data_IF_353623637808
#
_entry.id   IF_353623637808
#
_cell.length_a   1.000
_cell.length_b   1.000
_cell.length_c   1.000
_cell.angle_alpha   90.00
_cell.angle_beta   90.00
_cell.angle_gamma   90.00
#
_symmetry.space_group_name_H-M   'P 1'
#
loop_
_entity.id
_entity.type
_entity.pdbx_description
1 polymer ?
#
# COMPACT_ATOMS: atom_id res chain seq x y z
N UNK A 1 -11.16 14.86 -16.50
CA UNK A 1 -10.14 15.29 -15.81
C UNK A 1 -9.23 14.52 -15.28
N UNK A 2 -8.09 14.70 -15.68
CA UNK A 2 -7.01 13.77 -15.08
C UNK A 2 -7.15 14.11 -13.48
N UNK A 3 -6.88 13.65 -12.08
CA UNK A 3 -7.20 14.14 -11.05
C UNK A 3 -6.24 14.89 -10.66
N UNK A 4 -6.01 14.93 -9.57
CA UNK A 4 -4.62 15.94 -8.82
C UNK A 4 -3.24 15.23 -9.33
N UNK A 5 -2.26 16.02 -8.86
CA UNK A 5 -0.56 15.35 -8.85
C UNK A 5 -0.80 14.51 -7.84
N UNK A 6 -1.61 14.84 -6.37
CA UNK A 6 -1.24 13.60 -5.50
C UNK A 6 -2.23 12.38 -6.00
N UNK A 7 -3.53 12.39 -7.13
CA UNK A 7 -4.01 11.63 -7.61
C UNK A 7 -3.33 10.65 -7.99
N UNK A 8 -2.38 11.21 -9.06
CA UNK A 8 -1.80 10.12 -9.98
C UNK A 8 -0.42 9.40 -8.94
N UNK A 9 0.26 10.26 -7.98
CA UNK A 9 1.25 9.84 -7.58
C UNK A 9 0.65 8.93 -6.78
N UNK A 10 -0.38 8.77 -5.90
CA UNK A 10 -1.11 7.52 -5.08
C UNK A 10 -1.60 6.33 -6.01
N UNK A 11 -2.28 6.26 -7.24
CA UNK A 11 -2.62 5.43 -8.07
C UNK A 11 -1.76 4.75 -8.69
N UNK A 12 -0.04 5.31 -8.89
CA UNK A 12 1.09 4.87 -9.33
C UNK A 12 1.91 3.82 -8.20
N UNK A 13 1.67 4.71 -6.89
CA UNK A 13 2.31 4.06 -5.57
C UNK A 13 1.52 3.27 -4.80
N UNK A 14 0.18 2.77 -5.00
CA UNK A 14 -0.72 2.36 -4.42
C UNK A 14 0.15 0.79 -3.88
N UNK A 15 0.26 0.05 -5.11
CA UNK A 15 1.07 -1.57 -4.60
C UNK A 15 2.44 -1.07 -3.64
N UNK A 16 3.01 -0.25 -3.90
CA UNK A 16 4.27 -0.59 -2.62
C UNK A 16 3.92 0.32 -1.44
N UNK A 17 2.43 0.99 -0.95
CA UNK A 17 2.48 1.60 -0.10
C UNK A 17 1.54 0.39 0.56
N UNK A 18 0.83 -0.55 0.08
CA UNK A 18 0.08 -1.71 0.80
C UNK A 18 1.25 -2.47 1.08
N UNK A 19 2.28 -2.92 0.11
CA UNK A 19 3.12 -3.77 0.26
C UNK A 19 4.03 -3.29 1.61
N UNK A 20 4.68 -1.89 1.92
CA UNK A 20 5.17 -1.21 2.91
C UNK A 20 4.49 -1.64 3.94
N UNK A 21 3.28 -1.37 3.80
CA UNK A 21 2.70 -1.42 5.68
C UNK A 21 2.29 -3.23 5.81
N UNK A 22 2.12 -4.09 5.11
CA UNK A 22 2.32 -5.60 5.00
C UNK A 22 3.90 -6.05 5.73
N UNK A 23 4.62 -5.44 5.22
CA UNK A 23 6.00 -6.01 5.85
C UNK A 23 6.22 -5.87 7.11
N UNK A 24 5.14 -4.62 7.88
CA UNK A 24 4.97 -4.76 9.22
C UNK A 24 4.56 -5.50 9.93
N UNK A 25 2.90 -6.08 9.78
CA UNK A 25 2.49 -7.77 10.08
C UNK A 25 1.34 -7.56 9.60
N UNK A 26 0.57 -8.76 8.94
CA UNK A 26 -0.40 -8.73 8.65
C UNK A 26 -1.47 -8.11 8.89
N UNK A 27 -2.50 -7.95 8.08
CA UNK A 27 -3.95 -7.00 8.10
C UNK A 27 -4.95 -7.17 7.47
N UNK A 28 -6.19 -7.18 7.88
CA UNK A 28 -7.22 -7.20 7.06
C UNK A 28 -7.40 -6.73 6.45
N UNK A 29 -8.38 -5.79 5.66
CA UNK A 29 -8.82 -4.61 4.89
C UNK A 29 -9.17 -3.63 5.27
N UNK A 30 -9.52 -3.34 6.28
CA UNK A 30 -10.26 -1.99 6.99
C UNK A 30 -8.68 -1.64 7.83
N UNK A 31 -7.85 -2.60 8.44
CA UNK A 31 -6.63 -1.94 9.13
C UNK A 31 -5.71 -1.20 8.28
N UNK A 32 -5.71 -1.95 6.95
CA UNK A 32 -4.75 -1.39 5.53
C UNK A 32 -5.58 0.17 5.34
N UNK A 33 -6.65 0.55 5.39
CA UNK A 33 -7.35 1.96 5.12
C UNK A 33 -7.02 2.50 6.16
N UNK A 34 -7.18 1.95 7.52
CA UNK A 34 -7.25 3.15 8.31
C UNK A 34 -5.45 3.42 8.69
N UNK A 35 -4.82 2.31 8.79
CA UNK A 35 -3.08 3.04 8.48
C UNK A 35 -2.46 3.60 7.64
N UNK A 36 -3.36 3.97 5.72
CA UNK A 36 -2.94 4.66 5.59
C UNK A 36 -3.50 6.05 5.42
N UNK A 37 -4.95 6.17 5.90
CA UNK A 37 -5.10 7.58 6.12
C UNK A 37 -4.80 7.98 7.72
N UNK A 38 -4.13 7.19 8.52
CA UNK A 38 -3.62 7.77 9.44
C UNK A 38 -2.51 8.38 9.68
N UNK A 39 -1.48 7.49 8.90
CA UNK A 39 -0.26 7.80 8.50
C UNK A 39 -0.05 9.27 7.56
N UNK A 40 -1.21 9.10 6.17
CA UNK A 40 -1.20 10.06 5.36
C UNK A 40 -2.23 10.94 5.13
N UNK A 41 -3.11 10.76 6.03
CA UNK A 41 -4.65 11.91 6.03
C UNK A 41 -5.14 11.15 4.81
N UNK A 42 -6.37 12.40 4.78
CA UNK A 42 -7.07 12.20 3.38
C UNK A 42 -6.56 11.78 2.35
N UNK A 43 -5.33 12.25 1.63
CA UNK A 43 -4.73 12.16 0.46
C UNK A 43 -4.40 10.48 0.29
N UNK A 44 -3.99 9.77 1.01
CA UNK A 44 -4.10 8.31 1.38
C UNK A 44 -5.08 7.63 1.23
N UNK A 45 -6.34 8.26 2.09
CA UNK A 45 -7.80 7.21 1.88
C UNK A 45 -7.62 6.72 0.72
N UNK A 46 -7.90 5.59 0.56
CA UNK A 46 -8.21 4.67 -0.32
C UNK A 46 -9.67 4.24 -0.34
N UNK A 47 -10.74 4.49 -1.35
CA UNK A 47 -12.50 3.48 -1.14
C UNK A 47 -12.02 1.93 -0.98
N UNK A 48 -13.13 0.91 -0.91
CA UNK A 48 -12.82 0.12 -1.28
C UNK A 48 -13.04 -0.31 -2.56
N UNK A 49 -13.51 0.24 -3.25
CA UNK A 49 -13.71 -0.07 -4.73
C UNK A 49 -11.91 0.12 -5.13
N UNK A 50 -11.17 0.69 -4.77
CA UNK A 50 -9.32 0.86 -4.76
C UNK A 50 -8.81 -0.10 -3.78
N UNK A 51 -8.93 -0.22 -2.92
CA UNK A 51 -8.04 -1.21 -2.10
C UNK A 51 -8.47 -2.24 -2.85
N UNK A 52 -9.49 -3.17 -2.11
CA UNK A 52 -9.47 -4.36 -2.15
C UNK A 52 -9.29 -5.12 -3.93
N UNK A 53 -9.51 -4.33 -5.32
CA UNK A 53 -8.90 -4.70 -6.49
C UNK A 53 -7.38 -4.26 -6.50
N UNK A 54 -6.65 -3.55 -5.53
CA UNK A 54 -5.23 -3.44 -5.19
C UNK A 54 -4.57 -4.96 -4.80
N UNK A 55 -5.10 -5.09 -3.80
CA UNK A 55 -5.31 -6.27 -3.04
C UNK A 55 -5.29 -7.71 -3.55
N UNK A 56 -6.25 -7.82 -4.51
CA UNK A 56 -6.27 -8.81 -5.45
C UNK A 56 -5.33 -9.37 -6.39
N UNK A 57 -4.66 -8.20 -7.23
CA UNK A 57 -3.82 -8.06 -8.40
C UNK A 57 -2.66 -8.62 -6.87
N UNK A 58 -2.28 -8.01 -6.17
CA UNK A 58 -1.17 -8.44 -5.73
C UNK A 58 -1.46 -10.04 -4.66
N UNK A 59 -2.39 -10.74 -4.24
CA UNK A 59 -2.43 -11.73 -4.48
C UNK A 59 -2.02 -12.67 -5.75
N UNK A 60 -3.03 -12.07 -6.64
CA UNK A 60 -2.94 -13.03 -7.81
C UNK A 60 -1.79 -13.35 -8.79
N UNK A 61 -0.39 -12.37 -8.37
CA UNK A 61 0.93 -11.99 -8.62
C UNK A 61 1.75 -13.25 -7.62
N UNK A 62 1.28 -13.48 -6.72
CA UNK A 62 2.04 -13.86 -5.51
C UNK A 62 2.68 -13.17 -4.35
N UNK A 63 2.31 -12.06 -4.32
CA UNK A 63 2.98 -11.38 -3.03
C UNK A 63 2.54 -11.46 -1.94
N UNK A 64 0.92 -11.14 -2.34
CA UNK A 64 0.37 -11.39 -0.97
C UNK A 64 -0.38 -12.98 -0.65
N UNK A 65 -0.75 -13.11 1.00
CA UNK A 65 -1.87 -14.01 0.82
C UNK A 65 -2.28 -13.83 1.79
N UNK A 66 -4.04 -14.69 1.62
CA UNK A 66 -4.78 -14.35 2.55
C UNK A 66 -5.43 -15.60 3.39
N UNK A 67 -5.78 -14.92 4.63
CA UNK A 67 -6.40 -16.38 5.16
C UNK A 67 -8.03 -15.21 6.03
N UNK A 68 -8.79 -16.20 5.85
CA UNK A 68 -10.21 -16.33 6.99
C UNK A 68 -9.64 -16.39 8.14
N UNK A 69 -10.41 -15.54 8.93
CA UNK A 69 -10.18 -15.51 10.56
C UNK A 69 -11.96 -15.33 11.06
N UNK A 70 -12.15 -15.80 11.85
CA UNK A 70 -13.95 -15.54 12.73
C UNK A 70 -12.93 -14.46 13.60
N UNK A 71 -14.05 -13.12 13.53
CA UNK A 71 -14.09 -12.28 14.31
C UNK A 71 -15.14 -12.14 15.13
N UNK A 72 -16.34 -12.97 15.40
CA UNK A 72 -17.17 -12.92 16.28
C UNK A 72 -18.69 -13.54 15.50
N UNK A 73 -19.50 -13.85 16.17
CA UNK A 73 -20.74 -14.45 15.97
C UNK A 73 -20.84 -14.38 14.20
N UNK A 74 -21.07 -14.65 13.56
CA UNK A 74 -21.25 -14.86 11.98
C UNK A 74 -20.50 -13.60 11.18
N UNK A 75 -19.59 -13.56 11.62
CA UNK A 75 -18.48 -12.25 11.11
C UNK A 75 -16.94 -12.89 10.87
N UNK A 76 -16.41 -12.94 10.08
CA UNK A 76 -15.18 -13.36 9.27
C UNK A 76 -14.43 -11.80 8.93
N UNK A 77 -12.97 -12.02 9.00
CA UNK A 77 -11.94 -11.34 8.35
C UNK A 77 -10.48 -11.51 7.64
N UNK A 78 -10.67 -11.02 6.46
CA UNK A 78 -9.78 -11.45 5.34
C UNK A 78 -8.33 -10.96 5.75
N UNK A 79 -7.39 -11.62 6.40
CA UNK A 79 -6.17 -11.35 6.79
C UNK A 79 -5.20 -11.56 5.60
N UNK A 80 -4.44 -10.19 5.59
CA UNK A 80 -3.20 -10.24 3.93
C UNK A 80 -1.91 -10.38 4.57
N UNK A 81 -0.80 -11.00 4.10
CA UNK A 81 0.19 -11.15 4.65
C UNK A 81 1.16 -11.20 3.56
N UNK A 82 2.63 -11.25 4.07
CA UNK A 82 3.16 -11.30 2.78
C UNK A 82 3.60 -12.55 2.30
N UNK A 83 4.24 -12.86 1.56
CA UNK A 83 4.65 -14.25 1.00
C UNK A 83 6.31 -14.07 0.75
N UNK A 84 7.00 -15.08 0.77
CA UNK A 84 8.46 -14.65 0.55
C UNK A 84 8.80 -14.23 -0.82
N UNK A 85 8.54 -14.23 -1.68
CA UNK A 85 8.10 -13.33 -2.90
C UNK A 85 7.90 -11.99 -2.82
N UNK A 86 6.43 -11.40 -2.16
CA UNK A 86 5.94 -10.36 -1.84
C UNK A 86 6.78 -9.69 -0.61
N UNK A 87 7.52 -10.47 0.28
CA UNK A 87 8.45 -9.38 0.93
C UNK A 87 10.06 -8.90 0.23
N UNK A 88 10.55 -9.72 -0.22
CA UNK A 88 11.65 -9.36 -1.65
C UNK A 88 11.10 -8.19 -2.04
N UNK A 89 10.15 -8.40 -2.65
CA UNK A 89 9.32 -7.08 -3.89
C UNK A 89 9.19 -6.15 -3.03
N UNK A 90 8.67 -6.18 -1.70
CA UNK A 90 8.51 -4.90 -0.88
C UNK A 90 9.51 -4.36 -0.52
N UNK A 91 10.80 -5.00 -0.06
CA UNK A 91 11.97 -4.60 0.32
C UNK A 91 12.31 -3.47 -1.24
N UNK A 92 12.35 -4.00 -2.18
CA UNK A 92 12.72 -3.36 -3.49
C UNK A 92 11.71 -1.95 -3.93
N UNK A 93 10.71 -2.38 -3.66
CA UNK A 93 9.75 -1.45 -4.26
C UNK A 93 10.16 -0.56 -3.24
N UNK A 94 10.17 -0.40 -1.93
CA UNK A 94 9.67 0.66 -0.68
C UNK A 94 11.03 1.40 -0.99
N UNK A 95 12.21 0.88 -0.99
CA UNK A 95 13.41 0.91 -1.42
C UNK A 95 13.46 2.24 -2.40
N UNK A 96 13.15 2.21 -3.37
CA UNK A 96 12.68 2.68 -4.68
C UNK A 96 11.91 4.06 -4.85
N UNK A 97 11.08 3.66 -4.14
CA UNK A 97 10.24 4.93 -3.73
C UNK A 97 10.52 5.78 -2.60
N UNK A 98 11.19 5.80 -1.76
CA UNK A 98 11.74 6.44 -0.84
C UNK A 98 12.85 7.20 -1.64
N UNK A 99 13.58 6.58 -2.51
CA UNK A 99 14.49 7.09 -3.29
C UNK A 99 14.12 8.33 -4.22
N UNK A 100 13.31 7.68 -5.34
CA UNK A 100 12.32 8.52 -5.67
C UNK A 100 11.56 10.29 -4.83
N UNK A 101 11.54 9.74 -3.85
CA UNK A 101 10.55 10.86 -3.23
C UNK A 101 11.71 11.76 -2.93
N UNK A 102 13.46 11.57 -2.47
CA UNK A 102 14.26 12.46 -2.13
C UNK A 102 14.57 12.56 -3.46
N UNK A 103 14.94 12.31 -4.48
CA UNK A 103 15.13 12.90 -5.43
C UNK A 103 14.12 13.92 -6.25
N UNK A 104 12.43 13.95 -6.39
CA UNK A 104 11.66 14.89 -6.54
C UNK A 104 12.20 15.97 -5.92
N UNK A 105 11.67 16.14 -4.63
CA UNK A 105 12.25 16.89 -3.07
C UNK A 105 13.60 17.64 -3.70
N UNK A 106 14.81 17.32 -3.83
CA UNK A 106 16.10 17.81 -4.69
C UNK A 106 15.56 18.98 -5.92
N UNK A 107 15.03 17.65 -6.99
CA UNK A 107 14.72 18.65 -7.77
C UNK A 107 14.23 20.18 -7.60
N UNK A 108 12.90 19.73 -6.96
CA UNK A 108 11.84 20.98 -6.81
C UNK A 108 12.73 21.56 -5.65
N UNK A 109 13.08 21.70 -4.65
CA UNK A 109 13.96 22.66 -3.82
C UNK A 109 14.61 23.52 -4.15
N UNK A 110 15.44 23.02 -4.96
CA UNK A 110 16.53 24.02 -5.72
C UNK A 110 17.40 23.45 -5.42
N UNK A 111 17.91 22.86 -4.10
CA UNK A 111 19.13 22.93 -3.20
C UNK A 111 19.70 22.27 -4.06
N UNK A 112 21.33 22.89 -4.44
CA UNK A 112 22.78 22.41 -4.51
C UNK A 112 22.42 20.58 -4.23
N UNK A 113 22.99 19.97 -5.48
CA UNK A 113 23.55 18.53 -5.22
C UNK A 113 22.88 17.60 -4.71
#
# INVERSE_FOLDING_TARGET
MAGSLVAQLKKGSTAALLLGLLREREMYGYQIAAELRERGGDNLSLSEGSLYPALHRLEAGGLVKARWQAAGPNRTRRYYSLTAKGRRHADTSVAELQSFARLMIRVTSGAPG
#
